data_IF_781719990941
#
_entry.id   IF_781719990941
#
_cell.length_a   1.000
_cell.length_b   1.000
_cell.length_c   1.000
_cell.angle_alpha   90.00
_cell.angle_beta   90.00
_cell.angle_gamma   90.00
#
_symmetry.space_group_name_H-M   'P 1'
#
loop_
_entity.id
_entity.type
_entity.pdbx_description
1 polymer ?
#
# COMPACT_ATOMS: atom_id res chain seq x y z
N UNK A 1 -7.93 1.67 -6.85
CA UNK A 1 -8.98 2.26 -7.53
C UNK A 1 -8.07 4.26 -7.84
N UNK A 2 -8.29 4.84 -6.02
CA UNK A 2 -7.81 6.18 -6.69
C UNK A 2 -6.28 6.33 -7.08
N UNK A 3 -5.59 5.39 -6.45
CA UNK A 3 -3.82 5.50 -6.92
C UNK A 3 -3.97 4.98 -8.33
N UNK A 4 -4.65 4.74 -9.01
CA UNK A 4 -4.52 3.41 -10.76
C UNK A 4 -5.07 5.00 -11.44
N UNK A 5 -6.03 6.03 -10.60
CA UNK A 5 -6.30 6.91 -11.36
C UNK A 5 -5.63 8.65 -11.68
N UNK A 6 -5.05 8.53 -10.40
CA UNK A 6 -3.78 9.40 -9.53
C UNK A 6 -2.31 8.91 -10.69
N UNK A 7 -2.31 7.91 -10.74
CA UNK A 7 -0.72 6.93 -11.06
C UNK A 7 -0.49 7.78 -13.10
N UNK A 8 -1.88 6.83 -13.23
CA UNK A 8 -2.18 7.67 -15.08
C UNK A 8 -2.55 8.92 -15.36
N UNK A 9 -2.68 9.95 -14.57
CA UNK A 9 -3.06 11.21 -14.81
C UNK A 9 -1.19 11.47 -14.61
N UNK A 10 -0.77 11.60 -13.87
CA UNK A 10 0.75 11.33 -13.80
C UNK A 10 1.60 11.39 -14.70
N UNK A 11 1.30 9.99 -15.12
CA UNK A 11 2.05 9.36 -16.50
C UNK A 11 1.84 9.87 -17.49
N UNK A 12 0.43 10.30 -17.96
CA UNK A 12 0.10 11.05 -18.95
C UNK A 12 0.66 12.41 -19.10
N UNK A 13 0.61 13.13 -17.86
CA UNK A 13 1.10 14.54 -18.26
C UNK A 13 2.96 14.60 -18.57
N UNK A 14 3.54 13.69 -17.46
CA UNK A 14 4.93 13.67 -18.11
C UNK A 14 5.32 12.80 -19.21
N UNK A 15 4.49 12.42 -19.97
CA UNK A 15 4.52 11.40 -21.22
C UNK A 15 4.95 9.81 -20.98
N UNK A 16 4.61 9.50 -20.19
CA UNK A 16 5.16 8.07 -19.74
C UNK A 16 4.10 7.03 -20.19
N UNK A 17 5.07 5.81 -19.80
CA UNK A 17 3.86 4.80 -19.95
C UNK A 17 2.58 4.50 -18.79
N UNK A 18 1.35 5.16 -19.89
CA UNK A 18 0.18 5.14 -18.72
C UNK A 18 -0.21 3.35 -18.35
N UNK A 19 -0.12 2.42 -18.86
CA UNK A 19 -0.70 1.19 -18.96
C UNK A 19 0.41 0.57 -17.77
N UNK A 20 1.81 0.75 -17.77
CA UNK A 20 2.63 0.65 -17.03
C UNK A 20 2.29 1.03 -15.27
N UNK A 21 1.98 2.30 -15.39
CA UNK A 21 1.59 2.73 -14.12
C UNK A 21 0.36 2.41 -13.88
N UNK A 22 -0.88 2.19 -14.36
CA UNK A 22 -1.75 1.76 -14.09
C UNK A 22 -2.11 0.14 -13.87
N UNK A 23 -1.20 -0.96 -14.38
CA UNK A 23 -1.45 -2.05 -14.17
C UNK A 23 -0.60 -2.05 -12.11
N UNK A 24 0.76 -1.48 -12.48
CA UNK A 24 1.47 -1.40 -10.95
C UNK A 24 0.28 -0.92 -9.95
N UNK A 25 -0.11 0.32 -10.33
CA UNK A 25 -1.30 0.97 -9.46
C UNK A 25 -2.44 -0.11 -9.13
N UNK A 26 -2.99 -1.04 -9.76
CA UNK A 26 -3.42 -2.16 -9.34
C UNK A 26 -3.54 -3.08 -8.61
N UNK A 27 -1.91 -3.93 -8.90
CA UNK A 27 -1.09 -4.66 -8.17
C UNK A 27 -0.12 -5.11 -7.22
N UNK A 28 -0.03 -3.17 -7.11
CA UNK A 28 0.83 -3.13 -5.69
C UNK A 28 -0.11 -3.45 -4.27
N UNK A 29 -0.99 -3.79 -3.82
CA UNK A 29 -1.62 -4.52 -2.98
C UNK A 29 -2.27 -5.62 -2.79
N UNK A 30 -1.65 -6.44 -3.72
CA UNK A 30 -2.56 -7.69 -3.66
C UNK A 30 -2.00 -8.44 -2.68
N UNK A 31 -0.86 -8.18 -2.14
CA UNK A 31 -0.30 -9.21 -1.49
C UNK A 31 -0.10 -8.96 0.05
N UNK A 32 -1.93 -7.55 0.75
CA UNK A 32 -2.05 -7.27 1.71
C UNK A 32 -2.79 -8.62 2.13
N UNK A 33 -2.02 -9.12 3.40
CA UNK A 33 -3.08 -9.79 3.91
C UNK A 33 -4.72 -9.12 4.93
N UNK A 34 -5.52 -10.42 5.23
CA UNK A 34 -6.56 -9.51 5.92
C UNK A 34 -5.94 -8.63 7.26
N UNK A 35 -6.59 -7.39 7.73
CA UNK A 35 -6.59 -6.31 8.32
C UNK A 35 -5.70 -5.03 7.99
N UNK A 36 -5.11 -5.71 6.72
CA UNK A 36 -4.19 -4.98 6.36
C UNK A 36 -2.84 -4.79 7.08
N UNK A 37 -2.14 -3.46 7.05
CA UNK A 37 -0.93 -3.70 7.97
C UNK A 37 -1.30 -4.11 9.57
N UNK A 38 -2.03 -4.41 10.01
CA UNK A 38 -2.08 -5.51 11.17
C UNK A 38 -1.96 -6.41 11.10
N UNK A 39 -2.59 -7.45 10.18
CA UNK A 39 -2.88 -8.71 9.97
C UNK A 39 -0.89 -8.68 9.15
N UNK A 40 -0.19 -7.82 8.57
CA UNK A 40 1.04 -7.72 8.32
C UNK A 40 2.19 -8.23 9.30
N UNK A 41 2.00 -7.40 10.24
CA UNK A 41 2.93 -7.40 10.95
C UNK A 41 2.89 -8.34 12.02
N UNK A 42 1.44 -8.84 12.24
CA UNK A 42 0.96 -10.52 12.98
C UNK A 42 1.81 -11.66 11.97
N UNK A 43 1.54 -11.40 10.69
CA UNK A 43 2.51 -12.93 9.50
C UNK A 43 4.01 -12.82 9.96
N UNK A 44 4.13 -11.34 9.81
CA UNK A 44 5.44 -10.88 9.74
C UNK A 44 6.03 -12.10 11.42
N UNK A 45 5.66 -11.60 12.36
CA UNK A 45 5.86 -12.10 13.80
C UNK A 45 5.45 -13.57 13.66
N UNK A 46 4.74 -14.40 13.22
CA UNK A 46 4.67 -16.25 12.91
C UNK A 46 5.50 -16.10 11.97
N UNK A 47 5.98 -15.32 11.25
CA UNK A 47 6.75 -15.90 9.69
C UNK A 47 8.53 -15.67 10.18
N UNK A 48 9.10 -15.16 11.75
CA UNK A 48 9.90 -14.51 11.94
C UNK A 48 11.22 -15.54 11.74
N UNK A 49 11.21 -17.05 12.30
CA UNK A 49 11.84 -17.90 12.23
C UNK A 49 12.00 -18.87 10.42
N UNK A 50 10.62 -17.72 9.60
CA UNK A 50 10.50 -19.03 8.45
C UNK A 50 10.42 -17.50 7.25
N UNK A 51 11.06 -16.86 7.15
CA UNK A 51 11.62 -16.06 6.43
C UNK A 51 10.81 -14.88 6.14
N UNK A 52 9.97 -14.36 6.94
CA UNK A 52 9.50 -13.03 7.57
C UNK A 52 7.91 -13.43 6.23
N UNK A 53 7.28 -12.03 6.47
CA UNK A 53 6.17 -11.99 5.75
C UNK A 53 6.45 -10.36 5.65
N UNK A 54 6.14 -9.86 4.10
CA UNK A 54 6.01 -8.47 3.92
C UNK A 54 5.43 -8.39 2.30
N UNK A 55 4.69 -7.55 2.86
CA UNK A 55 3.26 -7.40 1.42
C UNK A 55 3.90 -7.05 -0.58
N UNK A 56 4.85 -6.39 -0.31
CA UNK A 56 5.38 -6.32 -1.82
C UNK A 56 5.67 -7.44 -2.04
N UNK A 57 6.26 -8.59 -1.38
CA UNK A 57 6.96 -9.73 -1.37
C UNK A 57 5.93 -10.83 -1.49
N UNK A 58 5.01 -10.51 -0.88
CA UNK A 58 3.57 -11.37 -1.22
C UNK A 58 2.77 -11.25 -2.51
N UNK A 59 2.57 -9.80 -2.76
CA UNK A 59 2.17 -9.52 -4.40
C UNK A 59 3.04 -9.96 -5.63
N UNK A 60 4.48 -9.73 -5.11
CA UNK A 60 5.15 -10.76 -6.67
C UNK A 60 5.21 -11.74 -6.22
N UNK A 61 4.94 -12.61 -5.27
CA UNK A 61 5.15 -14.44 -5.11
C UNK A 61 3.56 -14.56 -5.56
N UNK A 62 2.57 -13.69 -5.46
CA UNK A 62 1.08 -13.94 -5.90
C UNK A 62 0.59 -14.08 -7.15
N UNK A 63 1.73 -12.81 -8.37
CA UNK A 63 1.93 -12.97 -9.74
C UNK A 63 2.81 -13.67 -10.28
N UNK A 64 3.84 -14.02 -9.60
CA UNK A 64 4.93 -15.28 -9.66
C UNK A 64 4.73 -16.59 -9.57
N UNK A 65 4.19 -17.03 -8.84
CA UNK A 65 3.65 -18.34 -8.21
C UNK A 65 2.09 -18.69 -7.54
N UNK A 66 1.95 -17.87 -7.03
CA UNK A 66 0.36 -18.55 -6.32
C UNK A 66 -0.85 -18.23 -7.21
N UNK A 67 -1.32 -17.81 -7.77
CA UNK A 67 -1.83 -17.32 -9.20
C UNK A 67 -2.09 -18.29 -10.11
N UNK A 68 -2.46 -19.46 -10.48
CA UNK A 68 -1.93 -19.97 -11.71
C UNK A 68 -3.54 -20.39 -12.81
N UNK A 69 -4.21 -19.65 -12.99
CA UNK A 69 -5.12 -19.70 -14.43
C UNK A 69 -4.83 -20.45 -15.36
N UNK A 70 -3.32 -20.34 -15.60
CA UNK A 70 -3.05 -20.89 -17.42
C UNK A 70 -2.09 -22.09 -16.83
N UNK A 71 -2.50 -23.05 -17.80
CA UNK A 71 -2.44 -24.57 -18.01
C UNK A 71 -0.84 -25.10 -17.97
N UNK A 72 -0.27 -24.33 -18.50
CA UNK A 72 1.50 -24.38 -18.93
C UNK A 72 2.45 -24.09 -18.50
N UNK A 73 1.68 -22.77 -16.80
CA UNK A 73 2.67 -22.20 -16.38
C UNK A 73 2.29 -21.39 -15.01
N UNK A 74 3.11 -21.55 -13.76
CA UNK A 74 2.49 -21.03 -12.75
C UNK A 74 2.67 -19.33 -12.40
N UNK A 75 2.16 -18.62 -12.05
CA UNK A 75 2.31 -17.07 -12.47
C UNK A 75 0.71 -16.28 -12.87
N UNK A 76 1.09 -15.55 -13.71
CA UNK A 76 0.37 -14.39 -14.75
C UNK A 76 1.20 -14.57 -15.67
N UNK A 77 2.93 -14.74 -15.85
CA UNK A 77 3.77 -14.14 -16.62
C UNK A 77 3.62 -12.96 -16.84
N UNK A 78 3.60 -11.88 -15.69
CA UNK A 78 3.92 -10.80 -16.10
C UNK A 78 5.47 -9.85 -16.56
N UNK A 79 5.11 -8.88 -17.34
CA UNK A 79 6.07 -7.92 -17.42
C UNK A 79 7.55 -8.46 -16.64
N UNK A 80 8.74 -8.28 -16.98
CA UNK A 80 9.76 -7.89 -16.03
C UNK A 80 9.64 -6.34 -15.67
N UNK A 81 9.28 -5.40 -16.13
CA UNK A 81 8.91 -4.07 -15.65
C UNK A 81 7.84 -3.77 -14.59
N UNK A 82 6.67 -4.24 -14.99
CA UNK A 82 5.60 -4.65 -14.17
C UNK A 82 6.16 -5.29 -12.60
N UNK A 83 6.70 -6.62 -12.96
CA UNK A 83 7.48 -7.05 -11.58
C UNK A 83 8.73 -6.31 -10.94
N UNK A 84 9.83 -5.24 -11.99
CA UNK A 84 10.25 -4.73 -10.79
C UNK A 84 9.60 -3.62 -10.54
N UNK A 85 8.30 -2.76 -10.89
CA UNK A 85 7.92 -1.97 -10.06
C UNK A 85 7.54 -2.49 -8.67
N UNK A 86 6.49 -3.83 -8.43
CA UNK A 86 5.91 -4.52 -7.46
C UNK A 86 7.06 -5.13 -6.59
N UNK A 87 8.34 -4.96 -7.03
CA UNK A 87 9.64 -5.47 -6.37
C UNK A 87 10.13 -4.60 -5.21
N UNK A 88 10.22 -3.36 -5.85
CA UNK A 88 10.11 -2.27 -5.33
C UNK A 88 9.33 -0.97 -4.92
N UNK A 89 8.12 -0.98 -5.26
CA UNK A 89 7.06 -0.60 -4.04
C UNK A 89 7.52 -0.73 -3.12
N UNK A 90 7.74 1.07 -2.45
CA UNK A 90 8.03 1.48 -1.10
C UNK A 90 7.23 2.06 -0.40
N UNK A 91 6.47 2.02 0.49
CA UNK A 91 5.76 3.47 1.68
C UNK A 91 6.14 3.51 2.45
N UNK A 92 6.08 4.38 3.61
CA UNK A 92 6.94 4.65 4.35
C UNK A 92 7.49 3.62 5.33
N UNK A 93 6.30 2.99 5.34
CA UNK A 93 6.12 1.63 6.31
C UNK A 93 6.89 0.70 5.91
N UNK A 94 7.52 0.49 4.65
CA UNK A 94 8.12 -0.33 4.09
C UNK A 94 9.33 -0.45 4.05
N UNK A 95 10.30 -1.65 3.70
CA UNK A 95 11.34 -1.97 3.60
C UNK A 95 12.24 -3.07 2.71
N UNK A 96 11.77 -2.71 1.47
CA UNK A 96 11.37 -4.29 0.52
C UNK A 96 13.06 -4.52 0.60
N UNK A 97 12.97 -5.88 1.31
CA UNK A 97 14.16 -6.52 1.28
C UNK A 97 14.89 -6.13 -0.19
N UNK A 98 16.55 -6.02 -0.62
CA UNK A 98 16.99 -6.39 -1.71
C UNK A 98 16.50 -7.98 -2.44
N UNK A 99 15.82 -7.73 -3.43
CA UNK A 99 15.53 -8.85 -4.53
C UNK A 99 16.80 -9.12 -5.48
N UNK A 100 17.33 -10.55 -5.03
CA UNK A 100 18.52 -11.04 -5.71
C UNK A 100 18.55 -10.45 -7.24
N UNK A 101 17.06 -10.84 -8.25
CA UNK A 101 16.43 -10.99 -9.29
C UNK A 101 16.40 -9.42 -9.76
N UNK A 102 16.11 -7.90 -9.06
CA UNK A 102 15.85 -6.73 -9.79
C UNK A 102 17.21 -5.85 -8.99
N UNK A 103 18.11 -6.20 -8.18
CA UNK A 103 19.19 -5.49 -7.91
C UNK A 103 18.76 -4.60 -7.09
N UNK A 104 20.02 -3.61 -6.47
CA UNK A 104 20.09 -1.95 -5.59
C UNK A 104 19.25 -1.00 -6.39
N UNK A 105 18.83 -0.94 -7.62
CA UNK A 105 18.80 0.44 -8.13
C UNK A 105 17.01 0.91 -7.89
N UNK A 106 16.63 2.05 -8.53
CA UNK A 106 15.40 2.49 -8.40
C UNK A 106 14.53 1.48 -9.48
N UNK A 107 13.16 2.12 -8.99
CA UNK A 107 12.18 1.86 -9.75
C UNK A 107 11.92 2.41 -10.82
N UNK A 108 11.60 2.21 -12.44
CA UNK A 108 11.25 2.74 -13.63
C UNK A 108 10.38 4.38 -12.81
N UNK A 109 10.14 5.32 -13.75
CA UNK A 109 9.49 6.80 -13.66
C UNK A 109 8.18 6.05 -12.86
N UNK A 110 7.34 5.18 -14.00
CA UNK A 110 5.68 4.64 -13.55
C UNK A 110 5.83 3.80 -12.19
N UNK A 111 7.12 3.26 -11.54
CA UNK A 111 6.94 2.59 -10.77
C UNK A 111 6.82 3.67 -9.04
N UNK A 112 8.01 4.65 -9.60
CA UNK A 112 7.88 5.47 -8.69
C UNK A 112 6.85 6.58 -8.43
N UNK A 113 5.72 6.74 -9.62
CA UNK A 113 5.00 7.29 -9.57
C UNK A 113 3.64 6.47 -8.78
N UNK A 114 3.49 5.08 -9.19
CA UNK A 114 2.48 4.22 -8.53
C UNK A 114 2.68 4.81 -6.64
N UNK A 115 4.33 4.20 -6.57
CA UNK A 115 4.75 4.61 -4.74
C UNK A 115 4.05 6.17 -4.60
N UNK A 116 3.98 7.48 -5.12
CA UNK A 116 3.75 8.51 -4.63
C UNK A 116 2.63 8.70 -5.17
N UNK A 117 1.35 8.15 -6.06
CA UNK A 117 0.18 8.01 -6.05
C UNK A 117 -0.96 7.18 -4.97
N UNK A 118 0.04 6.07 -4.14
CA UNK A 118 -0.59 5.35 -3.34
C UNK A 118 -0.19 6.20 -2.33
N UNK A 119 1.21 6.38 -1.56
CA UNK A 119 1.47 7.79 -0.41
C UNK A 119 0.05 8.65 -0.40
N UNK A 120 0.02 9.46 -1.82
CA UNK A 120 -1.27 10.64 -1.67
C UNK A 120 -2.33 9.81 -1.27
N UNK A 121 -3.03 8.90 -2.13
CA UNK A 121 -4.23 8.15 -1.99
C UNK A 121 -4.80 8.21 -0.38
N UNK A 122 -3.62 7.20 0.36
CA UNK A 122 -3.64 6.63 1.63
C UNK A 122 -3.70 7.80 2.42
N UNK A 123 -3.22 8.95 2.48
CA UNK A 123 -3.08 10.21 3.29
C UNK A 123 -4.67 10.98 3.45
N UNK A 124 -4.81 10.80 2.34
CA UNK A 124 -6.29 11.81 2.12
C UNK A 124 -7.38 10.39 2.77
N UNK A 125 -7.39 9.52 2.39
CA UNK A 125 -8.19 8.80 2.64
C UNK A 125 -8.34 8.16 4.65
N UNK A 126 -7.01 8.04 4.88
CA UNK A 126 -6.72 8.01 6.48
C UNK A 126 -7.19 9.30 7.09
N UNK A 127 -7.42 10.55 6.72
CA UNK A 127 -7.78 11.96 6.93
C UNK A 127 -9.06 11.76 7.03
N UNK A 128 -9.70 11.55 5.58
CA UNK A 128 -11.34 11.85 5.61
C UNK A 128 -12.04 10.13 6.41
N UNK A 129 -11.37 9.19 6.94
CA UNK A 129 -12.12 8.10 7.48
C UNK A 129 -11.50 8.44 9.04
N UNK A 130 -10.35 9.10 9.59
CA UNK A 130 -10.27 9.64 10.80
C UNK A 130 -11.14 10.22 11.10
N UNK A 131 -11.63 11.73 10.37
CA UNK A 131 -12.78 12.34 10.40
C UNK A 131 -14.17 11.91 10.29
N UNK A 132 -14.39 10.99 9.77
CA UNK A 132 -16.27 10.28 9.57
C UNK A 132 -16.03 9.38 11.15
N UNK A 133 -15.02 8.83 11.25
CA UNK A 133 -15.60 7.96 12.34
C UNK A 133 -15.02 8.66 13.45
N UNK A 134 -14.80 10.20 13.66
CA UNK A 134 -14.83 10.61 14.81
C UNK A 134 -13.83 10.34 15.60
N UNK A 135 -13.07 10.11 15.19
CA UNK A 135 -11.29 9.66 15.62
C UNK A 135 -10.29 10.79 16.20
N UNK A 136 -10.59 11.77 15.12
CA UNK A 136 -10.36 13.63 15.55
C UNK A 136 -11.54 14.14 14.85
N UNK A 137 -11.04 15.69 14.93
CA UNK A 137 -12.05 16.55 15.14
C UNK A 137 -11.59 17.71 14.01
N UNK A 138 -12.19 18.37 13.51
CA UNK A 138 -11.32 19.46 12.19
C UNK A 138 -10.67 20.41 12.96
N UNK A 139 -11.06 20.25 14.56
CA UNK A 139 -10.79 21.09 15.66
C UNK A 139 -8.67 20.65 16.20
N UNK A 140 -8.79 19.39 16.07
CA UNK A 140 -7.09 18.96 15.84
C UNK A 140 -6.23 19.51 14.77
N UNK A 141 -6.90 19.67 13.88
CA UNK A 141 -6.30 19.64 12.27
C UNK A 141 -5.50 21.19 12.37
N UNK A 142 -5.58 22.35 13.25
CA UNK A 142 -5.19 23.45 12.90
C UNK A 142 -3.92 23.76 12.90
N UNK A 143 -3.01 23.26 13.84
CA UNK A 143 -1.22 22.89 13.55
C UNK A 143 -0.77 22.57 12.29
N UNK A 144 -1.90 21.55 11.24
CA UNK A 144 -1.07 21.01 9.98
C UNK A 144 -1.43 21.87 9.09
N UNK A 145 -0.51 22.71 8.86
CA UNK A 145 0.02 23.48 7.32
C UNK A 145 -1.08 23.39 6.21
N UNK A 146 -0.78 21.77 5.82
CA UNK A 146 -0.84 21.64 4.82
C UNK A 146 -2.66 21.49 4.94
N UNK A 147 -3.11 21.07 5.68
CA UNK A 147 -4.71 21.06 6.00
C UNK A 147 -5.37 22.25 6.09
N UNK A 148 -4.94 23.47 6.49
CA UNK A 148 -5.08 24.94 6.38
C UNK A 148 -5.11 25.54 5.36
N UNK A 149 -4.19 25.00 4.61
CA UNK A 149 -4.23 25.71 3.28
C UNK A 149 -5.43 25.28 2.90
N UNK A 150 -5.41 23.77 2.16
CA UNK A 150 -6.66 23.57 1.15
C UNK A 150 -7.93 23.65 1.91
N UNK A 151 -8.09 24.00 3.77
CA UNK A 151 -8.95 24.43 4.42
C UNK A 151 -9.86 25.64 3.82
N UNK A 152 -8.63 26.49 3.73
CA UNK A 152 -9.02 28.25 3.53
C UNK A 152 -9.22 28.20 1.58
N UNK A 153 -9.05 26.96 0.47
CA UNK A 153 -9.27 27.61 -0.56
C UNK A 153 -10.52 26.75 -0.69
N UNK A 154 -10.90 25.48 0.45
CA UNK A 154 -11.91 25.34 0.05
C UNK A 154 -13.67 25.94 0.60
N UNK A 155 -13.02 26.61 1.14
CA UNK A 155 -13.64 27.85 2.08
C UNK A 155 -13.92 29.15 0.86
N UNK A 156 -12.62 29.66 0.58
CA UNK A 156 -13.08 30.96 -0.24
C UNK A 156 -13.73 30.17 -1.72
N UNK A 157 -13.44 29.18 -2.01
CA UNK A 157 -13.93 28.92 -3.85
C UNK A 157 -15.86 28.66 -3.36
N UNK A 158 -16.00 28.17 -1.83
CA UNK A 158 -17.47 27.44 -2.00
C UNK A 158 -18.18 27.73 -0.36
N UNK A 159 -17.92 29.15 0.18
CA UNK A 159 -18.63 29.82 1.18
C UNK A 159 -19.80 29.59 1.66
N UNK A 160 -20.47 28.95 0.80
CA UNK A 160 -22.06 28.54 1.05
C UNK A 160 -22.31 27.01 1.40
N UNK A 161 -21.07 25.99 0.85
CA UNK A 161 -20.86 24.87 0.93
C UNK A 161 -21.78 23.94 2.53
N UNK A 162 -22.24 23.31 2.40
CA UNK A 162 -22.68 22.55 3.75
C UNK A 162 -21.28 21.89 4.26
N UNK A 163 -21.12 21.99 5.51
CA UNK A 163 -20.09 21.78 5.96
C UNK A 163 -19.51 19.74 5.86
N UNK A 164 -20.54 19.02 5.91
CA UNK A 164 -20.02 17.72 4.87
C UNK A 164 -19.24 17.32 3.73
N UNK A 165 -19.99 18.32 2.47
CA UNK A 165 -19.14 18.63 1.60
C UNK A 165 -17.51 19.65 1.52
N UNK A 166 -18.00 20.12 2.01
CA UNK A 166 -16.13 20.96 2.52
C UNK A 166 -15.59 20.28 3.08
N UNK A 167 -15.45 19.59 3.80
CA UNK A 167 -14.96 18.43 4.61
C UNK A 167 -14.41 17.59 3.69
N UNK A 168 -15.07 16.39 2.72
CA UNK A 168 -15.05 15.54 1.77
C UNK A 168 -14.09 16.42 0.88
N UNK A 169 -14.10 17.80 0.40
CA UNK A 169 -13.73 18.33 -0.92
C UNK A 169 -12.43 19.02 -0.19
N UNK A 170 -12.15 19.18 1.22
CA UNK A 170 -10.67 19.45 2.15
C UNK A 170 -9.93 17.79 1.90
N UNK A 171 -10.49 16.76 2.42
CA UNK A 171 -10.11 15.46 1.58
C UNK A 171 -9.46 15.44 0.25
N UNK A 172 -10.35 15.43 -0.78
CA UNK A 172 -9.81 15.50 -2.19
C UNK A 172 -8.99 16.56 -1.90
N UNK A 173 -8.78 17.77 -1.80
CA UNK A 173 -7.82 18.50 -2.19
C UNK A 173 -6.67 18.79 -1.53
N UNK A 174 -6.29 17.50 -0.53
CA UNK A 174 -4.96 17.17 -0.34
C UNK A 174 -4.44 16.25 -1.83
N UNK A 175 -5.38 15.58 -2.36
CA UNK A 175 -4.87 14.86 -3.81
C UNK A 175 -4.46 15.97 -5.12
N UNK A 176 -5.20 16.85 -4.91
CA UNK A 176 -5.06 17.91 -6.32
C UNK A 176 -3.27 18.74 -5.88
N UNK A 177 -3.51 19.23 -4.35
CA UNK A 177 -1.97 20.24 -3.62
C UNK A 177 -1.43 19.04 -4.06
N UNK A 178 -0.77 17.80 -3.45
CA UNK A 178 -0.22 16.83 -3.93
C UNK A 178 0.44 16.53 -4.84
N UNK A 179 -0.32 15.92 -5.96
CA UNK A 179 -0.24 15.49 -7.04
C UNK A 179 0.57 17.31 -8.29
N UNK A 180 -0.23 18.19 -8.22
CA UNK A 180 0.27 19.54 -8.59
C UNK A 180 1.61 19.83 -8.39
N UNK A 181 1.82 19.65 -7.10
CA UNK A 181 3.55 19.78 -6.47
C UNK A 181 4.08 18.46 -7.31
N UNK A 182 4.07 17.23 -7.03
CA UNK A 182 4.82 15.97 -8.04
C UNK A 182 5.01 16.41 -9.12
N UNK A 183 4.36 17.45 -9.90
CA UNK A 183 4.04 17.60 -11.50
C UNK A 183 4.87 18.35 -11.26
N UNK A 184 4.97 19.83 -10.71
CA UNK A 184 6.36 20.77 -10.77
C UNK A 184 7.36 19.87 -10.30
N UNK A 185 7.70 19.17 -9.15
CA UNK A 185 9.19 18.84 -8.87
C UNK A 185 9.16 17.55 -9.67
N UNK A 186 8.60 16.88 -10.13
CA UNK A 186 9.37 15.65 -11.04
C UNK A 186 9.60 16.90 -12.58
N UNK A 187 9.04 17.78 -12.87
CA UNK A 187 9.58 18.48 -14.03
C UNK A 187 10.83 19.04 -13.67
N UNK A 188 11.10 19.52 -12.72
CA UNK A 188 12.08 20.11 -12.37
C UNK A 188 13.41 19.14 -12.26
N UNK A 189 13.27 18.06 -11.77
CA UNK A 189 14.52 17.16 -11.81
C UNK A 189 14.41 16.16 -12.60
N UNK A 190 13.39 16.06 -13.24
CA UNK A 190 13.85 15.34 -14.83
C UNK A 190 14.43 16.33 -15.91
N UNK A 191 14.16 17.33 -15.44
CA UNK A 191 14.83 18.64 -16.15
C UNK A 191 16.61 18.79 -16.16
N UNK A 192 16.56 18.95 -14.62
CA UNK A 192 18.03 18.96 -13.82
C UNK A 192 18.87 17.24 -14.03
N UNK A 193 18.19 16.15 -14.21
CA UNK A 193 18.81 14.89 -13.93
C UNK A 193 19.17 14.37 -15.44
N UNK A 194 18.44 15.07 -16.57
CA UNK A 194 18.67 14.77 -18.31
C UNK A 194 18.53 12.92 -18.52
N UNK A 195 17.63 12.51 -17.81
CA UNK A 195 17.81 11.14 -18.28
C UNK A 195 17.53 10.47 -20.01
N UNK A 196 18.58 10.03 -20.18
CA UNK A 196 18.52 9.23 -21.68
C UNK A 196 17.68 7.96 -21.73
N UNK A 197 17.43 7.31 -21.09
CA UNK A 197 17.14 5.85 -20.81
C UNK A 197 16.29 5.51 -19.87
N UNK A 198 15.57 4.78 -19.65
CA UNK A 198 15.28 3.53 -18.03
C UNK A 198 16.54 3.53 -17.14
N UNK A 199 17.31 2.74 -18.43
CA UNK A 199 18.38 2.33 -17.75
C UNK A 199 19.43 3.48 -16.69
N UNK A 200 19.26 4.53 -16.65
CA UNK A 200 19.93 5.67 -16.37
C UNK A 200 18.93 6.47 -15.10
N UNK A 201 17.64 6.20 -15.27
CA UNK A 201 16.56 6.39 -13.92
C UNK A 201 17.04 5.29 -12.89
N UNK A 202 16.78 3.78 -13.04
CA UNK A 202 17.16 3.02 -12.50
C UNK A 202 18.45 2.99 -11.79
N UNK A 203 19.88 3.74 -12.44
CA UNK A 203 21.03 3.92 -11.81
C UNK A 203 21.36 5.21 -11.38
N UNK A 204 19.82 6.13 -10.82
CA UNK A 204 20.06 7.66 -10.44
C UNK A 204 20.03 7.18 -8.89
N UNK A 205 21.32 8.25 -8.55
CA UNK A 205 21.38 8.45 -7.05
C UNK A 205 19.83 8.26 -6.35
N UNK A 206 18.87 8.78 -6.66
CA UNK A 206 17.68 9.84 -5.81
C UNK A 206 16.25 9.24 -6.68
N UNK A 207 15.34 9.01 -6.58
CA UNK A 207 13.87 8.98 -6.90
C UNK A 207 14.05 10.48 -7.74
N UNK A 208 13.16 10.66 -8.85
CA UNK A 208 12.94 11.42 -9.84
C UNK A 208 11.73 11.97 -10.16
N UNK A 209 10.85 10.94 -9.34
CA UNK A 209 9.57 11.07 -8.66
C UNK A 209 8.95 11.15 -7.53
N UNK A 210 8.33 12.61 -7.08
CA UNK A 210 8.64 12.91 -5.56
C UNK A 210 7.77 14.45 -5.21
N UNK A 211 7.56 14.43 -4.21
CA UNK A 211 7.31 15.89 -3.85
C UNK A 211 8.90 16.61 -3.39
N UNK A 212 8.07 18.15 -3.64
CA UNK A 212 9.18 19.20 -3.12
C UNK A 212 9.33 18.83 -1.52
N UNK A 213 10.98 19.16 -1.31
CA UNK A 213 10.64 19.31 -0.19
C UNK A 213 10.01 20.06 1.29
N UNK A 214 9.75 20.92 0.75
CA UNK A 214 8.22 21.95 1.47
C UNK A 214 6.96 20.38 1.75
N UNK A 215 6.64 20.53 0.43
CA UNK A 215 5.27 19.57 0.68
C UNK A 215 5.52 17.87 1.02
N UNK A 216 6.90 17.28 0.84
CA UNK A 216 7.48 16.27 1.80
C UNK A 216 6.75 16.38 3.86
N UNK A 217 7.80 17.83 3.97
CA UNK A 217 7.79 18.58 5.19
C UNK A 217 6.05 18.43 5.73
N UNK A 218 5.80 18.65 5.26
CA UNK A 218 4.20 19.31 5.64
C UNK A 218 3.13 17.98 5.64
N UNK A 219 3.08 16.89 4.36
CA UNK A 219 2.79 15.76 4.87
C UNK A 219 2.90 14.77 5.44
N UNK A 220 4.48 14.90 5.64
CA UNK A 220 5.23 14.19 7.27
C UNK A 220 4.69 14.45 8.41
N UNK A 221 4.41 15.66 8.64
CA UNK A 221 3.68 16.37 9.76
C UNK A 221 2.15 15.61 9.73
N UNK A 222 1.58 16.26 8.90
CA UNK A 222 -0.18 15.01 8.63
C UNK A 222 0.58 13.96 8.98
N UNK A 223 0.93 12.84 8.31
CA UNK A 223 1.38 11.35 8.82
C UNK A 223 1.86 11.47 10.27
N UNK A 224 2.40 12.10 10.95
CA UNK A 224 2.95 12.00 12.20
C UNK A 224 1.33 12.25 12.78
N UNK A 225 1.10 13.02 12.80
CA UNK A 225 -0.19 13.43 13.59
C UNK A 225 -1.41 12.42 13.28
N UNK A 226 -1.65 11.91 12.16
CA UNK A 226 -2.40 10.67 12.09
C UNK A 226 -2.21 9.48 12.99
N UNK A 227 -0.97 9.25 12.64
CA UNK A 227 -0.33 8.12 13.39
C UNK A 227 -0.60 8.32 15.31
N UNK A 228 0.12 9.17 15.50
CA UNK A 228 -0.03 9.61 16.76
C UNK A 228 -1.56 9.19 17.23
N UNK A 229 -2.60 10.10 16.83
CA UNK A 229 -3.84 10.22 17.16
C UNK A 229 -5.11 9.29 16.92
N UNK A 230 -4.83 8.28 15.42
CA UNK A 230 -5.96 7.66 14.67
C UNK A 230 -5.32 6.17 15.04
N UNK A 231 -3.70 6.09 15.38
CA UNK A 231 -3.50 4.77 14.84
C UNK A 231 -3.14 4.57 16.42
N UNK A 232 -3.14 4.74 17.50
CA UNK A 232 -3.34 4.35 18.87
C UNK A 232 -4.79 4.98 19.36
N UNK A 233 -5.76 5.16 18.59
CA UNK A 233 -6.66 5.34 19.39
C UNK A 233 -7.60 3.79 19.89
N UNK A 234 -8.31 3.85 21.12
CA UNK A 234 -8.92 2.56 21.66
C UNK A 234 -9.53 1.59 20.48
N UNK A 235 -10.79 2.30 19.53
CA UNK A 235 -11.14 1.73 18.49
C UNK A 235 -10.20 0.97 17.50
N UNK A 236 -9.13 1.88 17.40
CA UNK A 236 -8.57 0.79 16.30
C UNK A 236 -7.68 0.18 16.99
N UNK A 237 -6.70 -0.51 18.46
CA UNK A 237 -5.92 -0.70 19.10
C UNK A 237 -6.71 -1.90 19.22
N UNK A 238 -7.94 -1.92 19.20
CA UNK A 238 -9.09 -2.83 19.75
C UNK A 238 -8.88 -3.74 18.04
N UNK A 239 -9.48 -3.37 16.89
CA UNK A 239 -9.75 -3.90 15.83
C UNK A 239 -8.20 -5.24 15.76
N UNK A 240 -7.17 -4.11 15.65
CA UNK A 240 -6.36 -5.13 16.09
C UNK A 240 -5.47 -6.15 17.09
N UNK A 241 -6.08 -5.62 18.17
CA UNK A 241 -6.40 -7.19 18.96
C UNK A 241 -7.14 -8.13 18.77
N UNK A 242 -8.08 -8.01 17.97
CA UNK A 242 -8.55 -9.04 17.15
C UNK A 242 -8.49 -10.02 16.04
N UNK A 243 -7.33 -8.97 15.39
CA UNK A 243 -6.82 -9.31 14.10
C UNK A 243 -5.74 -10.52 14.25
N UNK A 244 -4.66 -10.00 15.71
CA UNK A 244 -3.62 -10.53 16.18
C UNK A 244 -4.43 -12.09 16.67
N UNK A 245 -5.38 -12.29 17.54
CA UNK A 245 -5.78 -13.29 18.01
C UNK A 245 -6.33 -14.16 17.16
N UNK A 246 -7.38 -13.64 15.84
CA UNK A 246 -7.73 -14.65 15.14
C UNK A 246 -6.47 -15.13 13.86
N UNK A 247 -5.33 -14.31 13.81
CA UNK A 247 -4.59 -14.93 12.81
C UNK A 247 -3.62 -15.83 13.35
N UNK A 248 -3.49 -15.81 14.79
CA UNK A 248 -2.09 -16.21 15.38
C UNK A 248 -3.35 -17.82 15.79
N UNK A 249 -4.42 -17.96 16.30
CA UNK A 249 -4.81 -18.94 16.01
C UNK A 249 -5.15 -19.69 15.03
N UNK A 250 -5.51 -18.98 14.02
CA UNK A 250 -5.57 -19.80 12.59
C UNK A 250 -4.57 -20.34 11.92
N UNK A 251 -3.61 -19.65 12.39
CA UNK A 251 -2.10 -20.04 11.62
C UNK A 251 -1.54 -21.41 12.94
N UNK A 252 -1.56 -21.37 13.88
CA UNK A 252 -1.24 -22.46 15.32
C UNK A 252 -2.62 -23.77 14.74
N UNK A 253 -3.83 -23.47 14.78
CA UNK A 253 -4.45 -24.46 13.96
C UNK A 253 -4.33 -25.24 12.59
N UNK A 254 -3.63 -24.55 11.49
CA UNK A 254 -3.08 -24.75 10.31
C UNK A 254 -2.03 -25.81 10.86
N UNK A 255 -0.94 -25.33 11.46
CA UNK A 255 0.22 -25.90 12.03
C UNK A 255 -0.25 -27.07 12.32
N UNK A 256 -1.01 -27.61 13.77
CA UNK A 256 -0.98 -28.56 14.16
C UNK A 256 -1.79 -29.49 13.60
N UNK A 257 -2.93 -29.05 12.34
CA UNK A 257 -3.71 -29.93 11.38
C UNK A 257 -3.87 -29.34 10.21
N UNK A 258 -2.54 -29.58 9.37
CA UNK A 258 -2.59 -29.42 8.09
C UNK A 258 -3.65 -29.74 7.09
N UNK A 259 -3.92 -30.78 7.12
CA UNK A 259 -4.92 -31.18 6.29
C UNK A 259 -6.67 -30.52 6.52
N UNK A 260 -6.32 -29.73 7.40
CA UNK A 260 -7.81 -28.62 7.70
C UNK A 260 -7.82 -27.52 6.50
N UNK A 261 -6.37 -27.38 5.98
CA UNK A 261 -6.06 -26.28 5.04
C UNK A 261 -6.88 -27.21 3.41
N UNK A 262 -7.38 -26.32 2.89
CA UNK A 262 -7.92 -26.72 0.99
C UNK A 262 -7.04 -27.70 0.51
N UNK A 263 -7.29 -28.61 -0.17
CA UNK A 263 -6.62 -29.48 -1.10
C UNK A 263 -5.52 -28.71 -1.68
N UNK A 264 -5.98 -27.25 -2.63
CA UNK A 264 -4.97 -27.02 -3.89
C UNK A 264 -3.61 -26.09 -2.62
N UNK A 265 -3.54 -26.13 -1.62
CA UNK A 265 -2.87 -25.53 -0.68
C UNK A 265 -1.96 -26.81 0.19
N UNK A 266 -2.50 -27.66 0.28
CA UNK A 266 -2.14 -28.94 1.14
C UNK A 266 -1.02 -29.77 -0.20
N UNK A 267 -1.10 -30.02 -1.28
CA UNK A 267 -0.50 -30.20 -2.39
C UNK A 267 1.29 -29.73 -2.62
N UNK A 268 1.16 -28.50 -2.00
CA UNK A 268 2.24 -27.16 -1.66
C UNK A 268 3.02 -27.84 -0.55
N UNK A 269 2.62 -27.97 0.61
CA UNK A 269 3.28 -28.31 1.85
C UNK A 269 4.77 -28.99 1.75
N UNK A 270 4.77 -29.96 0.85
CA UNK A 270 6.62 -31.09 0.59
C UNK A 270 7.08 -29.89 0.31
N UNK A 271 6.77 -29.28 -0.80
CA UNK A 271 7.75 -28.02 -1.85
C UNK A 271 7.93 -27.01 -1.24
N UNK A 272 6.66 -26.24 -0.57
CA UNK A 272 7.57 -24.89 0.09
C UNK A 272 6.81 -24.39 1.57
N UNK A 273 7.39 -25.82 2.39
CA UNK A 273 7.20 -26.03 3.74
C UNK A 273 5.76 -25.52 4.19
N UNK A 274 5.31 -26.04 5.33
CA UNK A 274 4.24 -25.79 5.74
C UNK A 274 3.94 -24.56 6.36
N UNK A 275 4.72 -23.67 7.40
CA UNK A 275 4.67 -22.61 7.47
C UNK A 275 4.40 -21.55 6.33
N UNK A 276 5.08 -21.33 4.78
CA UNK A 276 4.71 -20.80 4.47
C UNK A 276 3.59 -20.54 3.61
N UNK A 277 3.22 -22.34 3.60
CA UNK A 277 1.67 -22.73 2.85
C UNK A 277 0.66 -21.83 3.06
N UNK A 278 0.73 -22.13 4.66
CA UNK A 278 -0.34 -21.52 5.78
C UNK A 278 -0.35 -20.01 5.30
N UNK A 279 1.09 -19.53 5.80
CA UNK A 279 0.85 -18.09 5.58
C UNK A 279 0.02 -17.29 4.38
N UNK A 280 0.18 -18.10 3.16
CA UNK A 280 0.06 -17.89 1.79
C UNK A 280 -1.60 -18.19 1.73
N UNK A 281 -1.87 -19.25 2.69
CA UNK A 281 -3.62 -19.13 2.95
C UNK A 281 -4.06 -18.21 3.46
N UNK A 282 -3.51 -17.61 5.05
CA UNK A 282 -3.91 -16.36 5.44
C UNK A 282 -3.92 -15.10 4.70
N UNK A 283 -2.83 -14.40 4.26
CA UNK A 283 -2.75 -13.71 3.67
C UNK A 283 -3.62 -13.72 2.06
N UNK A 284 -4.36 -14.15 1.62
CA UNK A 284 -5.00 -14.57 0.44
C UNK A 284 -6.86 -14.73 1.19
N UNK A 285 -6.44 -14.38 2.14
CA UNK A 285 -7.80 -14.42 2.66
C UNK A 285 -8.63 -12.63 2.58
N UNK A 286 -10.12 -12.60 2.69
CA UNK A 286 -10.64 -10.96 3.33
C UNK A 286 -10.59 -11.41 4.30
N UNK A 287 -10.84 -9.89 5.16
CA UNK A 287 -11.30 -9.87 6.40
C UNK A 287 -12.58 -10.71 7.07
N UNK A 288 -13.53 -10.30 5.90
CA UNK A 288 -14.76 -11.28 6.73
C UNK A 288 -14.16 -12.72 6.55
N UNK A 289 -14.08 -13.22 5.12
CA UNK A 289 -14.10 -14.88 5.46
C UNK A 289 -12.74 -15.00 6.66
N UNK A 290 -11.72 -14.23 6.52
CA UNK A 290 -10.82 -14.42 7.92
C UNK A 290 -11.35 -14.86 9.31
N UNK A 291 -12.53 -13.94 9.75
CA UNK A 291 -13.43 -13.62 10.94
C UNK A 291 -14.10 -14.90 10.86
N UNK A 292 -15.13 -15.22 9.75
CA UNK A 292 -16.09 -16.41 9.64
C UNK A 292 -15.24 -17.99 9.89
N UNK A 293 -13.71 -17.96 9.36
CA UNK A 293 -13.39 -19.13 9.62
C UNK A 293 -12.77 -19.31 10.57
N UNK A 294 -12.61 -18.31 11.54
CA UNK A 294 -11.71 -17.74 13.07
C UNK A 294 -12.93 -18.73 14.09
N UNK A 295 -14.08 -18.20 13.66
CA UNK A 295 -15.55 -18.41 14.12
C UNK A 295 -15.80 -19.97 14.35
N UNK A 296 -16.07 -20.44 13.18
CA UNK A 296 -16.21 -21.92 12.69
C UNK A 296 -15.39 -22.75 13.47
N UNK A 297 -13.67 -22.43 13.38
CA UNK A 297 -12.50 -23.49 14.31
C UNK A 297 -12.66 -23.04 15.42
N UNK A 298 -12.61 -22.35 16.29
CA UNK A 298 -13.12 -22.48 17.38
C UNK A 298 -14.17 -22.82 18.32
N UNK A 299 -15.33 -22.89 17.63
CA UNK A 299 -16.08 -23.83 17.65
C UNK A 299 -15.68 -25.73 18.04
N UNK A 300 -15.36 -26.13 17.24
CA UNK A 300 -14.83 -27.06 17.18
C UNK A 300 -13.60 -27.74 18.36
#
# INVERSE_FOLDING_TARGET
>A
MEVAQISRTLARILGLNEDLAEAVALAHDLGHPPYGHCGEAVLDELMADHGGFEHNRQSLRIVDYLEHPYPSFRGLNLTWETRLCLAKHETRYDKPQIDREFGSGQAPLEGQIADLADAIAYNSHDLDDALAAGLIQEGDLQAIALYQEIKKQVEDQYPQAHPFAQRLRCAKGLIDLLNLDALEEAALRLQQGNPKSANEIRNAPEKMIGLSPLRQQQLNQLQQFLYEKVYYHPQVSRAREIAQAELNYLFTRYLDQPALLPPRYQQRLEQQGRHRVICDYLAGMTDRFCHQLYEQRSRE
#
